data_IF_751689671929
#
_entry.id   IF_751689671929
#
_cell.length_a   1.000
_cell.length_b   1.000
_cell.length_c   1.000
_cell.angle_alpha   90.00
_cell.angle_beta   90.00
_cell.angle_gamma   90.00
#
_symmetry.space_group_name_H-M   'P 1'
#
loop_
_entity.id
_entity.type
_entity.pdbx_description
1 polymer ?
#
# COMPACT_ATOMS: atom_id res chain seq x y z
N UNK A 1 33.50 8.62 -7.42
CA UNK A 1 32.53 8.64 -8.09
C UNK A 1 31.24 8.66 -7.00
N UNK A 2 30.74 9.00 -5.88
CA UNK A 2 29.67 8.99 -5.28
C UNK A 2 28.57 8.24 -6.33
N UNK A 3 27.66 7.02 -5.99
CA UNK A 3 27.12 6.14 -6.79
C UNK A 3 26.00 7.15 -6.11
N UNK A 4 25.52 7.99 -7.15
CA UNK A 4 24.33 8.39 -7.18
C UNK A 4 23.66 7.44 -7.22
N UNK A 5 22.02 7.36 -6.07
CA UNK A 5 20.91 6.42 -6.58
C UNK A 5 20.61 6.61 -7.68
N UNK A 6 20.77 6.23 -8.54
CA UNK A 6 19.42 5.99 -10.24
C UNK A 6 18.35 6.59 -9.88
N UNK A 7 18.18 7.41 -10.49
CA UNK A 7 16.84 8.64 -10.57
C UNK A 7 15.63 7.96 -10.49
N UNK A 8 15.65 6.83 -11.19
CA UNK A 8 14.40 5.20 -10.88
C UNK A 8 14.47 5.08 -9.65
N UNK A 9 15.65 5.24 -8.41
CA UNK A 9 15.55 4.34 -6.86
C UNK A 9 14.54 5.41 -6.19
N UNK A 10 14.78 6.57 -6.17
CA UNK A 10 14.22 7.79 -5.95
C UNK A 10 12.51 7.79 -6.00
N UNK A 11 12.52 8.17 -7.96
CA UNK A 11 11.32 7.47 -8.10
C UNK A 11 10.32 6.51 -7.01
N UNK A 12 11.05 5.46 -6.95
CA UNK A 12 10.36 4.50 -6.50
C UNK A 12 10.11 4.45 -5.16
N UNK A 13 10.76 5.22 -4.08
CA UNK A 13 10.74 5.36 -2.77
C UNK A 13 9.62 6.48 -2.53
N UNK A 14 9.61 7.21 -3.46
CA UNK A 14 8.48 8.42 -3.45
C UNK A 14 7.50 7.92 -3.75
N UNK A 15 7.29 6.99 -4.60
CA UNK A 15 5.81 6.34 -4.66
C UNK A 15 5.53 5.23 -3.69
N UNK A 16 6.28 4.40 -3.25
CA UNK A 16 6.05 3.83 -2.37
C UNK A 16 5.74 4.81 -0.79
N UNK A 17 6.38 5.90 -0.78
CA UNK A 17 6.12 6.82 0.79
C UNK A 17 4.68 7.55 0.28
N UNK A 18 4.61 7.46 -1.06
CA UNK A 18 2.75 8.37 -1.51
C UNK A 18 2.09 7.73 -1.43
N UNK A 19 1.84 6.40 -1.23
CA UNK A 19 1.08 5.12 -1.43
C UNK A 19 0.60 5.19 0.46
N UNK A 20 1.75 4.97 1.53
CA UNK A 20 1.33 4.74 2.78
C UNK A 20 0.85 6.22 3.04
N UNK A 21 0.97 7.20 2.58
CA UNK A 21 0.73 8.65 2.86
C UNK A 21 -0.93 9.03 2.30
N UNK A 22 -1.27 8.51 1.29
CA UNK A 22 -2.35 8.46 0.57
C UNK A 22 -3.67 7.82 1.09
N UNK A 23 -3.07 6.17 1.29
CA UNK A 23 -4.18 5.52 2.46
C UNK A 23 -3.98 5.56 3.97
N UNK A 24 -3.06 6.22 4.61
CA UNK A 24 -3.32 7.10 5.19
C UNK A 24 -3.92 8.13 5.70
N UNK A 25 -4.15 8.97 4.56
CA UNK A 25 -5.01 10.44 4.42
C UNK A 25 -6.60 9.21 4.19
N UNK A 26 -6.82 8.65 3.68
CA UNK A 26 -8.09 7.91 3.08
C UNK A 26 -8.76 7.53 4.41
N UNK A 27 -8.05 6.75 5.47
CA UNK A 27 -8.19 5.78 6.62
C UNK A 27 -8.56 7.04 7.65
N UNK A 28 -7.49 8.26 7.82
CA UNK A 28 -8.26 9.18 8.52
C UNK A 28 -9.59 9.96 8.16
N UNK A 29 -9.53 10.19 6.81
CA UNK A 29 -11.12 10.92 6.44
C UNK A 29 -12.01 9.80 7.04
N UNK A 30 -12.21 8.49 6.56
CA UNK A 30 -13.27 7.57 6.97
C UNK A 30 -13.26 8.01 8.64
N UNK A 31 -11.85 7.96 9.30
CA UNK A 31 -12.26 8.37 10.94
C UNK A 31 -12.73 9.26 11.16
N UNK A 32 -13.20 10.49 10.43
CA UNK A 32 -13.00 11.64 10.95
C UNK A 32 -14.98 11.86 10.23
N UNK A 33 -15.52 10.61 10.13
CA UNK A 33 -16.99 10.60 10.58
C UNK A 33 -17.64 11.02 11.59
N UNK A 34 -19.26 11.50 11.73
CA UNK A 34 -19.96 12.13 12.35
C UNK A 34 -19.94 11.97 13.51
N UNK A 35 -19.25 10.35 14.50
CA UNK A 35 -19.27 10.27 15.85
C UNK A 35 -17.99 10.88 16.43
N UNK A 36 -17.09 11.62 15.73
CA UNK A 36 -15.76 11.50 16.43
C UNK A 36 -14.44 11.01 16.29
N UNK A 37 -13.15 11.23 15.77
CA UNK A 37 -12.31 10.28 15.66
C UNK A 37 -11.98 9.55 16.72
N UNK A 38 -12.19 10.03 17.99
CA UNK A 38 -11.70 9.06 18.91
C UNK A 38 -12.22 8.06 19.10
N UNK A 39 -13.83 8.04 19.06
CA UNK A 39 -14.26 6.94 19.20
C UNK A 39 -14.61 5.80 18.17
N UNK A 40 -14.19 6.32 16.98
CA UNK A 40 -14.30 5.74 15.54
C UNK A 40 -12.42 5.25 15.64
N UNK A 41 -11.56 5.31 16.31
CA UNK A 41 -10.23 5.10 16.02
C UNK A 41 -10.40 3.96 17.21
N UNK A 42 -10.78 3.81 18.61
CA UNK A 42 -11.13 3.00 19.55
C UNK A 42 -11.51 1.91 18.70
N UNK A 43 -12.82 2.26 18.21
CA UNK A 43 -13.75 1.06 17.39
C UNK A 43 -12.81 0.48 16.66
N UNK A 44 -11.75 1.16 15.34
CA UNK A 44 -10.94 0.28 14.60
C UNK A 44 -9.74 0.11 15.21
N UNK A 45 -8.89 0.28 16.37
CA UNK A 45 -7.89 -0.34 16.90
C UNK A 45 -8.44 -1.57 18.00
N UNK A 46 -8.94 -0.60 18.76
CA UNK A 46 -9.08 -1.43 20.17
C UNK A 46 -10.19 -2.48 20.14
N UNK A 47 -11.38 -2.08 19.90
CA UNK A 47 -12.43 -2.99 19.30
C UNK A 47 -12.27 -3.38 17.44
N UNK A 48 -11.31 -4.14 17.16
CA UNK A 48 -10.48 -4.42 15.93
C UNK A 48 -11.82 -5.73 15.07
N UNK A 49 -12.30 -5.61 14.59
CA UNK A 49 -13.20 -6.71 13.81
C UNK A 49 -12.83 -6.40 12.22
N UNK A 50 -12.24 -7.55 11.81
CA UNK A 50 -11.55 -7.83 10.20
C UNK A 50 -12.95 -7.71 9.35
N UNK A 51 -13.94 -7.49 9.76
CA UNK A 51 -14.96 -7.55 8.99
C UNK A 51 -15.88 -5.89 8.74
N UNK A 52 -15.11 -5.32 9.78
CA UNK A 52 -15.56 -3.67 9.43
C UNK A 52 -14.54 -2.27 9.98
N UNK A 53 -13.33 -2.85 9.79
CA UNK A 53 -12.09 -1.99 10.56
C UNK A 53 -11.78 -1.75 8.72
N UNK A 54 -11.09 -0.69 8.89
CA UNK A 54 -10.49 -0.33 7.56
C UNK A 54 -8.20 -0.15 8.50
N UNK A 55 -8.13 -0.98 9.56
CA UNK A 55 -6.88 -0.40 10.28
C UNK A 55 -6.17 -1.68 9.89
N UNK A 56 -6.69 -2.71 8.72
CA UNK A 56 -6.07 -3.63 8.54
C UNK A 56 -5.66 -3.32 6.70
N UNK A 57 -5.87 -2.62 6.36
CA UNK A 57 -5.80 -2.09 5.15
C UNK A 57 -4.69 -1.15 5.24
N UNK A 58 -4.34 -0.15 6.04
CA UNK A 58 -3.31 0.76 6.83
C UNK A 58 -1.75 -0.41 7.26
N UNK A 59 -2.57 -1.33 7.84
CA UNK A 59 -1.33 -2.36 8.13
C UNK A 59 -0.55 -2.63 7.17
N UNK A 60 -1.72 -2.90 6.02
CA UNK A 60 -1.11 -3.83 4.47
C UNK A 60 -0.13 -2.47 4.12
N UNK A 61 -0.72 -1.39 4.00
CA UNK A 61 0.64 -0.19 3.40
C UNK A 61 1.23 -0.21 3.78
N UNK A 62 1.45 -0.01 5.19
CA UNK A 62 2.58 0.02 6.36
C UNK A 62 3.93 -1.02 6.09
N UNK A 63 3.06 -2.67 6.44
CA UNK A 63 3.74 -3.60 6.05
C UNK A 63 4.53 -3.60 4.85
N UNK A 64 3.82 -3.33 3.29
CA UNK A 64 4.22 -3.34 2.21
C UNK A 64 5.43 -1.92 2.21
N UNK A 65 4.67 -0.91 2.57
CA UNK A 65 6.12 0.33 2.57
C UNK A 65 7.61 -0.30 3.58
N UNK A 66 7.16 -0.98 3.98
CA UNK A 66 8.28 -1.47 4.93
C UNK A 66 8.99 -2.07 4.45
N UNK A 67 8.70 -3.45 4.10
CA UNK A 67 9.05 -4.54 3.14
C UNK A 67 9.94 -3.90 1.97
N UNK A 68 9.21 -3.30 1.12
CA UNK A 68 9.85 -2.70 -0.05
C UNK A 68 11.15 -1.60 0.11
N UNK A 69 10.99 -0.95 1.32
CA UNK A 69 12.03 -0.45 1.96
C UNK A 69 13.30 -1.16 2.63
N UNK A 70 13.10 -1.75 2.85
CA UNK A 70 13.66 -2.99 3.77
C UNK A 70 15.05 -3.74 2.48
N UNK A 71 13.78 -4.08 1.74
CA UNK A 71 14.39 -5.23 0.36
C UNK A 71 15.05 -4.07 -0.56
N UNK A 72 14.74 -2.45 -0.59
CA UNK A 72 15.93 -1.97 -1.14
C UNK A 72 16.60 -1.47 -0.31
N UNK A 73 16.90 -1.50 0.89
CA UNK A 73 18.46 -1.21 1.55
C UNK A 73 19.43 -2.31 1.52
N UNK A 74 18.66 -3.71 1.90
CA UNK A 74 19.28 -4.92 2.03
C UNK A 74 19.88 -5.88 0.11
N UNK A 75 18.90 -5.40 -0.45
CA UNK A 75 19.32 -6.66 -1.99
C UNK A 75 19.10 -5.11 -3.17
N UNK A 76 18.98 -4.08 -2.74
CA UNK A 76 19.04 -2.73 -4.26
C UNK A 76 18.23 -2.78 -4.87
N UNK A 77 17.00 -3.95 -4.40
CA UNK A 77 16.29 -4.13 -5.51
C UNK A 77 16.56 -5.00 -6.55
N UNK A 78 17.70 -5.63 -6.67
CA UNK A 78 18.29 -6.76 -7.56
C UNK A 78 17.15 -7.51 -7.48
N UNK A 79 16.32 -7.98 -6.89
CA UNK A 79 15.21 -8.96 -7.26
C UNK A 79 13.74 -8.74 -7.57
N UNK A 80 13.02 -8.48 -8.59
CA UNK A 80 12.22 -8.38 -9.29
C UNK A 80 10.67 -9.09 -8.67
N UNK A 81 11.34 -10.04 -7.83
CA UNK A 81 10.68 -11.29 -7.57
C UNK A 81 9.84 -10.70 -6.28
N UNK A 82 10.89 -9.70 -5.52
CA UNK A 82 9.72 -9.52 -3.62
C UNK A 82 8.74 -8.53 -4.19
N UNK A 83 8.78 -7.32 -4.99
CA UNK A 83 7.57 -6.75 -5.87
C UNK A 83 6.44 -7.31 -6.11
N UNK A 84 6.78 -8.28 -7.27
CA UNK A 84 5.64 -9.16 -7.45
C UNK A 84 4.89 -10.13 -6.29
N UNK A 85 5.59 -10.56 -5.21
CA UNK A 85 5.48 -11.18 -3.72
C UNK A 85 4.40 -10.41 -3.11
N UNK A 86 5.36 -9.17 -2.75
CA UNK A 86 4.31 -7.88 -1.98
C UNK A 86 2.94 -7.72 -2.85
N UNK A 87 2.95 -7.69 -4.24
CA UNK A 87 2.07 -7.12 -4.97
C UNK A 87 0.74 -8.28 -4.74
N UNK A 88 1.29 -9.19 -4.80
CA UNK A 88 0.02 -10.82 -5.14
C UNK A 88 -0.30 -10.96 -3.64
N UNK A 89 0.33 -10.86 -2.73
CA UNK A 89 -0.40 -11.31 -1.21
C UNK A 89 -1.57 -9.96 -0.62
N UNK A 90 -0.69 -8.78 -1.06
CA UNK A 90 -1.43 -7.52 -0.68
C UNK A 90 -2.39 -7.23 -1.80
N UNK A 91 -2.73 -7.83 -2.93
CA UNK A 91 -4.07 -8.00 -3.64
C UNK A 91 -4.71 -9.25 -3.49
N UNK A 92 -4.86 -10.72 -2.94
CA UNK A 92 -4.94 -11.56 -2.70
C UNK A 92 -5.88 -11.58 -1.14
N UNK A 93 -5.00 -10.98 0.23
CA UNK A 93 -5.62 -9.71 1.28
C UNK A 93 -6.98 -9.29 1.04
N UNK A 94 -6.66 -8.04 0.13
CA UNK A 94 -7.77 -6.93 -0.31
C UNK A 94 -8.63 -7.88 -0.76
N UNK A 95 -8.57 -8.81 -1.46
CA UNK A 95 -9.83 -9.56 -2.77
C UNK A 95 -10.74 -10.16 -1.30
N UNK A 96 -9.85 -11.16 -0.65
CA UNK A 96 -10.83 -11.55 0.26
C UNK A 96 -11.04 -10.89 1.42
N UNK A 97 -10.15 -9.50 1.87
CA UNK A 97 -11.35 -8.64 2.95
C UNK A 97 -12.29 -8.59 2.19
N UNK A 98 -12.30 -7.76 0.78
CA UNK A 98 -13.99 -7.04 0.00
C UNK A 98 -14.92 -8.27 -0.21
N UNK A 99 -14.58 -9.74 -0.48
CA UNK A 99 -15.24 -10.84 -0.07
C UNK A 99 -16.01 -10.63 1.51
N UNK A 100 -15.45 -11.35 2.69
CA UNK A 100 -15.60 -11.07 3.94
C UNK A 100 -16.07 -10.17 4.30
N UNK A 101 -16.14 -8.62 3.93
CA UNK A 101 -16.18 -7.65 4.85
C UNK A 101 -17.51 -7.24 4.55
N UNK A 102 -18.52 -6.62 5.38
CA UNK A 102 -19.81 -5.44 5.27
C UNK A 102 -19.47 -4.63 4.78
N UNK A 103 -18.01 -4.32 4.32
CA UNK A 103 -17.45 -2.67 4.24
C UNK A 103 -18.78 -1.78 3.23
N UNK A 104 -19.44 -2.99 2.23
CA UNK A 104 -20.15 -2.08 1.22
C UNK A 104 -21.30 -1.60 1.93
N UNK A 105 -21.48 -1.97 3.46
CA UNK A 105 -22.92 -1.24 3.84
C UNK A 105 -22.62 0.07 4.69
N UNK A 106 -21.51 0.15 4.88
CA UNK A 106 -20.84 1.49 5.66
C UNK A 106 -20.53 3.05 4.75
N UNK A 107 -20.99 2.68 3.59
CA UNK A 107 -21.02 3.61 2.22
C UNK A 107 -19.94 3.68 1.35
N UNK A 108 -19.94 5.03 1.00
CA UNK A 108 -18.70 5.19 -0.44
C UNK A 108 -17.24 5.30 -0.02
N UNK A 109 -16.93 5.77 1.33
CA UNK A 109 -15.37 5.40 1.53
C UNK A 109 -15.22 3.97 1.52
N UNK A 110 -16.65 3.40 2.10
CA UNK A 110 -15.95 1.62 2.02
C UNK A 110 -15.77 0.97 1.31
N UNK A 111 -16.13 1.38 0.11
CA UNK A 111 -15.31 0.57 -1.06
C UNK A 111 -13.90 1.42 -2.00
N UNK A 112 -14.06 2.49 -1.18
CA UNK A 112 -12.95 3.45 -2.32
C UNK A 112 -11.25 2.91 -1.55
N UNK A 113 -11.48 2.74 -0.51
CA UNK A 113 -10.44 2.35 0.48
C UNK A 113 -9.38 0.83 -0.24
N UNK A 114 -10.51 0.19 -0.53
CA UNK A 114 -9.91 -1.40 -0.80
C UNK A 114 -9.13 -1.07 -2.58
N UNK A 115 -10.77 -0.41 -3.15
CA UNK A 115 -10.42 0.03 -4.68
C UNK A 115 -9.11 0.87 -4.70
N UNK A 116 -8.82 1.96 -4.03
CA UNK A 116 -7.29 2.90 -4.43
C UNK A 116 -6.07 1.95 -4.04
N UNK A 117 -6.17 1.50 -2.65
CA UNK A 117 -5.63 -0.01 -2.22
C UNK A 117 -4.59 -0.56 -3.09
N UNK A 118 -6.23 -1.55 -3.74
CA UNK A 118 -5.35 -2.11 -5.41
C UNK A 118 -4.96 -1.84 -6.27
N UNK A 119 -5.43 -0.72 -6.62
CA UNK A 119 -5.13 0.54 -7.79
C UNK A 119 -3.48 0.70 -7.91
N UNK A 120 -3.46 0.94 -6.22
CA UNK A 120 -2.03 1.70 -6.01
C UNK A 120 -1.22 0.49 -5.91
N UNK A 121 -1.47 -0.84 -5.60
CA UNK A 121 -0.85 -1.92 -5.49
C UNK A 121 0.01 -2.57 -7.00
N UNK A 122 -1.10 -2.15 -8.12
CA UNK A 122 -0.90 -2.53 -9.49
C UNK A 122 0.24 -1.83 -9.90
N UNK A 123 0.09 -0.30 -9.94
CA UNK A 123 0.46 1.30 -9.91
C UNK A 123 1.85 1.04 -9.66
N UNK A 124 2.13 0.19 -8.70
CA UNK A 124 3.78 0.10 -7.66
C UNK A 124 4.28 -0.92 -9.06
N UNK A 125 3.66 -1.71 -8.94
CA UNK A 125 3.97 -2.93 -9.83
C UNK A 125 4.25 -2.67 -11.64
N UNK A 126 3.54 -1.82 -11.98
CA UNK A 126 3.25 -1.40 -13.37
C UNK A 126 4.61 -0.65 -13.79
N UNK A 127 4.84 0.51 -12.60
CA UNK A 127 5.73 1.86 -12.80
C UNK A 127 7.03 0.81 -12.57
N UNK A 128 7.73 0.11 -11.93
CA UNK A 128 8.66 -1.02 -11.40
C UNK A 128 9.04 -1.88 -13.17
N UNK A 129 7.50 -2.25 -13.22
CA UNK A 129 8.23 -3.21 -14.62
C UNK A 129 8.80 -2.56 -15.59
N UNK A 130 8.00 -1.20 -16.01
CA UNK A 130 7.90 -0.16 -17.49
C UNK A 130 9.03 0.33 -17.05
N UNK A 131 9.28 1.02 -15.87
CA UNK A 131 10.73 2.31 -15.70
C UNK A 131 11.90 1.72 -15.35
N UNK A 132 11.89 0.74 -14.27
CA UNK A 132 13.06 0.36 -13.81
C UNK A 132 13.65 -1.15 -14.44
N UNK A 133 13.16 -1.92 -15.49
CA UNK A 133 13.87 -2.80 -16.00
C UNK A 133 14.00 -2.81 -17.11
N UNK A 134 13.56 -1.85 -17.56
CA UNK A 134 13.94 -0.92 -19.35
C UNK A 134 15.42 -0.30 -18.99
N UNK A 135 15.16 -0.05 -18.05
CA UNK A 135 16.58 1.17 -17.18
C UNK A 135 17.94 0.45 -16.92
N UNK A 136 17.31 -0.73 -16.08
CA UNK A 136 18.41 -1.80 -15.89
C UNK A 136 19.07 -2.14 -17.52
N UNK A 137 18.08 -2.82 -18.26
CA UNK A 137 18.36 -2.95 -19.30
C UNK A 137 19.25 -2.94 -20.53
N UNK A 138 19.45 -1.43 -20.17
CA UNK A 138 20.01 -0.18 -21.07
C UNK A 138 20.85 -0.48 -20.34
N UNK A 139 21.10 0.41 -18.75
CA UNK A 139 22.79 -0.04 -18.65
C UNK A 139 23.60 -1.26 -18.41
N UNK A 140 23.29 -2.16 -18.99
CA UNK A 140 23.88 -3.97 -19.70
C UNK A 140 24.27 -3.24 -21.31
#
# INVERSE_FOLDING_TARGET
KRKAISDVRRTFCLFVTFDLLFISLLWIIELNTKDGIQKNLENEIIKYNFKTSFFDIFVLAFFRFFVLLLAYAIVKLRHWWVIAVTTLVSSAFLIVKVILSELLTKGAFGYLLPIVSFVIAWLETWFLDFKVLTQEAEEE
#
